data_IF_936711349972
#
_entry.id   IF_936711349972
#
_cell.length_a   1.000
_cell.length_b   1.000
_cell.length_c   1.000
_cell.angle_alpha   90.00
_cell.angle_beta   90.00
_cell.angle_gamma   90.00
#
_symmetry.space_group_name_H-M   'P 1'
#
loop_
_entity.id
_entity.type
_entity.pdbx_description
1 polymer ?
#
# COMPACT_ATOMS: atom_id res chain seq x y z
N UNK A 1 17.89 15.04 -4.80
CA UNK A 1 17.60 13.40 -5.64
C UNK A 1 16.65 13.67 -6.42
N UNK A 2 16.52 12.86 -7.41
CA UNK A 2 14.83 12.79 -7.87
C UNK A 2 14.09 11.55 -8.06
N UNK A 3 12.80 11.52 -7.16
CA UNK A 3 11.64 10.54 -7.84
C UNK A 3 10.78 10.84 -8.14
N UNK A 4 10.13 9.50 -8.85
CA UNK A 4 8.64 9.92 -9.49
C UNK A 4 7.67 9.13 -8.18
N UNK A 5 7.13 9.93 -7.31
CA UNK A 5 6.04 9.71 -6.89
C UNK A 5 4.52 10.03 -6.94
N UNK A 6 3.68 9.37 -6.50
CA UNK A 6 2.35 9.71 -7.36
C UNK A 6 2.09 10.26 -8.26
N UNK A 7 3.06 9.63 -9.97
CA UNK A 7 2.99 9.88 -10.77
C UNK A 7 3.60 11.42 -11.37
N UNK A 8 4.39 12.33 -10.23
CA UNK A 8 4.86 13.61 -10.11
C UNK A 8 6.31 13.33 -9.85
N UNK A 9 7.16 13.82 -11.19
CA UNK A 9 8.70 13.87 -10.83
C UNK A 9 9.02 15.10 -9.10
N UNK A 10 9.83 15.08 -8.23
CA UNK A 10 9.65 15.20 -6.91
C UNK A 10 11.29 15.15 -7.03
N UNK A 11 11.77 16.71 -5.95
CA UNK A 11 13.35 17.03 -5.81
C UNK A 11 13.37 17.05 -4.37
N UNK A 12 13.89 16.38 -3.89
CA UNK A 12 14.17 16.42 -2.56
C UNK A 12 15.57 16.34 -1.90
N UNK A 13 16.49 16.66 -0.92
CA UNK A 13 17.62 16.59 -0.39
C UNK A 13 17.70 15.73 0.52
N UNK A 14 18.42 14.26 0.74
CA UNK A 14 18.08 13.42 1.70
C UNK A 14 19.44 12.83 1.63
N UNK A 15 20.18 12.02 2.37
CA UNK A 15 21.41 10.97 2.75
C UNK A 15 20.79 9.76 1.94
N UNK A 16 21.84 9.35 0.72
CA UNK A 16 21.03 8.21 0.25
C UNK A 16 20.70 6.70 0.68
N UNK A 17 21.50 6.91 1.48
CA UNK A 17 20.72 5.66 2.70
C UNK A 17 19.27 6.05 3.60
N UNK A 18 18.60 7.23 3.10
CA UNK A 18 17.67 7.34 4.06
C UNK A 18 16.78 6.40 3.84
N UNK A 19 15.81 5.61 4.95
CA UNK A 19 14.81 5.10 4.36
C UNK A 19 13.79 5.63 3.05
N UNK A 20 12.57 5.17 2.56
CA UNK A 20 11.36 5.54 1.66
C UNK A 20 10.56 6.35 2.69
N UNK A 21 10.86 6.02 3.44
CA UNK A 21 9.31 6.43 4.43
C UNK A 21 9.29 7.66 4.76
N UNK A 22 10.68 8.11 5.51
CA UNK A 22 11.56 9.38 6.08
C UNK A 22 11.54 9.87 5.04
N UNK A 23 11.71 10.59 3.56
CA UNK A 23 11.43 11.39 2.42
C UNK A 23 9.86 11.21 2.48
N UNK A 24 9.54 10.11 2.13
CA UNK A 24 7.70 10.49 1.93
C UNK A 24 7.07 11.25 2.98
N UNK A 25 7.36 10.88 3.97
CA UNK A 25 6.93 11.62 5.39
C UNK A 25 7.61 12.82 5.73
N UNK A 26 8.59 12.89 5.76
CA UNK A 26 9.77 14.37 6.14
C UNK A 26 9.80 15.36 5.25
N UNK A 27 10.32 14.63 3.98
CA UNK A 27 10.60 15.76 3.04
C UNK A 27 9.61 16.26 2.13
N UNK A 28 8.27 15.32 1.64
CA UNK A 28 7.57 15.36 0.89
C UNK A 28 6.00 15.30 1.52
N UNK A 29 6.09 15.64 2.94
CA UNK A 29 4.61 15.55 3.36
C UNK A 29 3.99 14.26 3.17
N UNK A 30 4.22 13.53 3.02
CA UNK A 30 3.09 12.23 2.29
C UNK A 30 2.93 11.24 4.08
N UNK A 31 2.13 11.60 4.67
CA UNK A 31 1.98 11.11 6.13
C UNK A 31 1.36 10.19 5.73
N UNK A 32 0.43 9.82 5.27
CA UNK A 32 -0.58 8.67 4.84
C UNK A 32 -0.02 6.80 5.09
N UNK A 33 1.31 7.15 4.68
CA UNK A 33 2.58 6.13 4.57
C UNK A 33 3.22 5.84 6.65
N UNK A 34 2.54 4.81 7.04
CA UNK A 34 3.14 5.13 8.62
C UNK A 34 4.50 4.02 9.09
N UNK A 35 5.05 4.72 9.96
CA UNK A 35 5.81 4.35 10.74
C UNK A 35 5.39 3.24 12.15
N UNK A 36 6.33 1.90 11.75
CA UNK A 36 5.82 0.82 12.73
C UNK A 36 6.88 0.22 13.43
N UNK A 37 7.07 -1.46 12.74
CA UNK A 37 7.69 -2.04 13.64
C UNK A 37 9.85 -1.30 13.35
N UNK A 38 10.21 -0.51 11.91
CA UNK A 38 11.46 -0.28 11.34
C UNK A 38 12.18 -1.74 10.58
N UNK A 39 11.27 -2.69 10.81
CA UNK A 39 12.42 -3.92 10.08
C UNK A 39 11.53 -4.90 9.14
N UNK A 40 10.06 -4.00 8.41
CA UNK A 40 9.70 -4.89 7.45
C UNK A 40 8.53 -5.52 7.77
N UNK A 41 8.67 -5.68 8.95
CA UNK A 41 7.64 -7.00 9.98
C UNK A 41 6.36 -6.29 9.64
N UNK A 42 5.68 -5.28 10.40
CA UNK A 42 4.25 -4.77 10.55
C UNK A 42 3.49 -4.59 9.35
N UNK A 43 4.21 -4.16 8.09
CA UNK A 43 3.78 -3.54 6.68
C UNK A 43 2.91 -2.28 6.94
N UNK A 44 3.00 -1.42 7.97
CA UNK A 44 2.43 -0.15 8.09
C UNK A 44 2.83 0.56 6.75
N UNK A 45 3.82 0.54 6.72
CA UNK A 45 5.11 1.56 5.85
C UNK A 45 4.80 0.67 4.56
N UNK A 46 3.73 0.36 3.92
CA UNK A 46 3.84 -0.44 2.82
C UNK A 46 3.42 0.42 1.23
N UNK A 47 4.19 0.47 0.54
CA UNK A 47 4.02 1.88 -0.77
C UNK A 47 4.28 0.87 -1.90
N UNK A 48 3.47 0.82 -2.94
CA UNK A 48 3.62 -0.03 -4.19
C UNK A 48 4.84 1.09 -5.50
N UNK A 49 6.01 -0.24 -5.40
CA UNK A 49 7.03 0.49 -6.19
C UNK A 49 6.89 0.04 -7.64
N UNK A 50 6.41 0.47 -8.75
CA UNK A 50 6.28 -0.32 -10.05
C UNK A 50 5.29 -1.29 -9.96
N UNK A 51 4.34 -1.02 -9.15
CA UNK A 51 2.91 -1.63 -8.80
C UNK A 51 3.28 -3.26 -8.02
N UNK A 52 4.32 -3.16 -7.33
CA UNK A 52 4.90 -3.97 -6.25
C UNK A 52 4.82 -3.41 -4.94
N UNK A 53 4.25 -4.21 -4.00
CA UNK A 53 4.28 -4.01 -2.86
C UNK A 53 5.59 -3.69 -2.02
N UNK A 54 5.94 -2.63 -1.41
CA UNK A 54 7.65 -2.95 -0.70
C UNK A 54 7.30 -1.88 0.38
N UNK A 55 8.11 -2.15 1.53
CA UNK A 55 8.37 -1.57 3.00
C UNK A 55 9.25 -0.65 2.41
N UNK A 56 8.52 0.17 2.54
CA UNK A 56 9.47 1.51 2.62
C UNK A 56 10.45 2.26 3.80
N UNK A 57 10.13 1.26 4.98
CA UNK A 57 10.89 2.21 6.50
C UNK A 57 12.14 0.97 6.39
N UNK A 58 12.49 0.17 5.14
CA UNK A 58 13.71 -0.52 5.19
C UNK A 58 14.59 -0.11 3.91
N UNK A 59 13.88 0.26 3.02
CA UNK A 59 14.31 0.67 1.40
C UNK A 59 15.54 1.61 1.48
N UNK A 60 16.55 2.22 1.33
CA UNK A 60 17.34 2.94 0.84
C UNK A 60 16.81 3.81 -0.32
N UNK A 61 16.51 5.36 -0.15
CA UNK A 61 15.89 5.82 -1.39
C UNK A 61 17.09 5.97 -3.02
N UNK A 62 17.88 5.53 -2.34
CA UNK A 62 19.26 5.88 -3.78
C UNK A 62 19.04 3.95 -4.19
N UNK A 63 18.11 3.41 -3.83
CA UNK A 63 17.58 2.00 -4.55
C UNK A 63 16.72 2.20 -5.13
N UNK A 64 15.85 3.15 -5.40
CA UNK A 64 14.78 3.85 -6.39
C UNK A 64 14.61 4.64 -7.17
N UNK A 65 16.44 5.04 -7.73
CA UNK A 65 16.85 5.47 -8.98
C UNK A 65 15.91 5.31 -9.98
N UNK A 66 15.00 6.36 -10.38
CA UNK A 66 14.34 5.79 -12.24
C UNK A 66 12.86 4.78 -12.41
N UNK A 67 12.34 4.91 -10.47
CA UNK A 67 11.37 3.68 -10.48
C UNK A 67 10.57 4.38 -9.77
N UNK A 68 9.58 4.29 -10.43
CA UNK A 68 8.28 4.71 -9.77
C UNK A 68 7.61 4.52 -8.46
N UNK A 69 6.91 5.50 -7.06
CA UNK A 69 6.34 5.13 -6.26
C UNK A 69 5.16 5.47 -5.94
N UNK A 70 4.17 4.83 -5.46
CA UNK A 70 2.71 5.22 -5.54
C UNK A 70 2.62 4.87 -3.89
N UNK A 71 1.87 6.32 -3.35
CA UNK A 71 1.38 5.95 -1.88
C UNK A 71 -0.07 5.89 -1.57
N UNK A 72 -0.58 6.00 -0.95
CA UNK A 72 -1.95 5.67 -0.53
C UNK A 72 -2.55 6.92 -1.19
N UNK A 73 -2.08 8.06 -0.85
CA UNK A 73 -2.37 9.73 -1.20
C UNK A 73 -2.42 9.84 -2.72
N UNK A 74 -1.60 8.73 -3.52
CA UNK A 74 -1.96 8.79 -5.04
C UNK A 74 -3.59 8.84 -5.11
N UNK A 75 -3.88 9.71 -6.49
CA UNK A 75 -5.66 9.25 -6.77
C UNK A 75 -5.88 7.70 -7.22
N UNK A 76 -6.49 7.41 -7.05
CA UNK A 76 -6.87 5.71 -7.01
C UNK A 76 -7.25 5.69 -8.30
N UNK A 77 -6.53 4.48 -8.60
CA UNK A 77 -6.53 4.00 -9.59
C UNK A 77 -7.91 3.09 -9.36
N UNK A 78 -8.50 2.12 -10.32
CA UNK A 78 -9.35 1.01 -11.01
C UNK A 78 -9.49 -0.03 -9.50
N UNK A 79 -8.47 -0.33 -9.28
CA UNK A 79 -7.95 -1.61 -8.27
C UNK A 79 -7.97 -0.81 -6.87
N UNK A 80 -7.84 0.38 -6.55
CA UNK A 80 -7.57 0.94 -5.20
C UNK A 80 -9.15 1.32 -5.01
N UNK A 81 -9.51 2.14 -5.92
CA UNK A 81 -10.74 2.61 -5.80
C UNK A 81 -11.99 1.87 -5.37
N UNK A 82 -11.65 0.37 -5.64
CA UNK A 82 -12.69 -1.05 -5.78
C UNK A 82 -12.47 -1.11 -4.22
N UNK A 83 -11.01 -1.25 -3.50
CA UNK A 83 -10.50 -1.91 -2.46
C UNK A 83 -11.22 -0.98 -1.44
N UNK A 84 -10.83 0.48 -1.84
CA UNK A 84 -11.45 1.56 -0.63
C UNK A 84 -13.01 1.29 -0.69
N UNK A 85 -13.49 1.52 -2.02
CA UNK A 85 -15.36 1.22 -1.32
C UNK A 85 -15.89 -0.13 -0.60
N UNK A 86 -14.82 -1.21 -1.04
CA UNK A 86 -15.19 -2.47 -0.40
C UNK A 86 -14.94 -1.79 1.09
N UNK A 87 -13.65 -1.51 1.49
CA UNK A 87 -13.54 -1.10 3.02
C UNK A 87 -14.48 -0.16 3.58
N UNK A 88 -14.77 0.46 3.40
CA UNK A 88 -16.29 1.32 3.66
C UNK A 88 -17.42 0.38 3.96
N UNK A 89 -17.50 0.04 2.88
CA UNK A 89 -19.10 -1.50 2.89
C UNK A 89 -18.87 -2.34 3.79
N UNK A 90 -17.39 -3.03 3.87
CA UNK A 90 -17.31 -4.21 5.15
C UNK A 90 -16.65 -3.28 6.45
N UNK A 91 -16.74 -1.96 6.75
CA UNK A 91 -16.26 -1.19 7.81
C UNK A 91 -15.07 -2.04 8.31
N UNK A 92 -13.76 -2.30 7.62
CA UNK A 92 -13.32 -2.50 7.53
C UNK A 92 -11.73 -2.18 8.78
N UNK A 93 -11.90 -0.93 8.46
CA UNK A 93 -11.25 0.17 9.63
C UNK A 93 -11.60 0.20 10.81
N UNK A 94 -10.52 0.14 12.12
CA UNK A 94 -11.10 0.93 12.96
C UNK A 94 -10.14 1.73 13.38
N UNK A 95 -8.86 1.62 14.14
CA UNK A 95 -7.78 2.92 14.48
C UNK A 95 -6.95 3.75 13.04
N UNK A 96 -7.66 2.45 11.96
CA UNK A 96 -7.14 3.28 10.62
C UNK A 96 -5.42 3.20 10.26
N UNK A 97 -4.91 2.67 11.67
CA UNK A 97 -3.42 2.93 11.38
C UNK A 97 -2.48 2.00 10.04
N UNK A 98 -3.08 1.32 10.54
CA UNK A 98 -2.57 0.11 9.12
C UNK A 98 -3.13 0.05 7.71
N UNK A 99 -4.43 0.48 7.28
CA UNK A 99 -4.75 0.99 6.51
C UNK A 99 -4.68 1.24 5.06
N UNK A 100 -3.83 2.14 5.27
CA UNK A 100 -3.05 2.97 4.02
C UNK A 100 -2.03 1.27 3.33
N UNK A 101 -1.15 1.13 4.69
CA UNK A 101 -0.34 -0.14 3.77
C UNK A 101 -0.70 -1.24 3.48
N UNK A 102 -2.24 -1.73 4.34
CA UNK A 102 -2.76 -2.81 3.95
C UNK A 102 -3.65 -2.94 2.35
N UNK A 103 -3.88 -1.73 2.24
CA UNK A 103 -4.66 -1.29 1.24
C UNK A 103 -3.82 -1.78 -0.22
N UNK A 104 -2.62 -1.00 0.04
CA UNK A 104 -1.73 -1.61 -1.35
C UNK A 104 -0.63 -2.53 -1.30
N UNK A 105 -0.90 -3.27 -0.16
CA UNK A 105 -0.44 -4.77 -0.16
C UNK A 105 -1.68 -5.57 -1.08
N UNK A 106 -3.10 -5.03 -0.55
CA UNK A 106 -4.23 -5.66 -1.39
C UNK A 106 -4.25 -5.45 -2.74
N UNK A 107 -4.12 -4.14 -3.52
CA UNK A 107 -3.83 -3.84 -4.35
C UNK A 107 -3.12 -4.85 -5.45
N UNK A 108 -1.53 -4.44 -4.92
CA UNK A 108 -0.48 -5.27 -5.53
C UNK A 108 -0.84 -6.65 -5.63
N UNK A 109 -1.50 -7.63 -4.92
CA UNK A 109 -2.21 -8.85 -4.85
C UNK A 109 -2.87 -8.63 -6.05
N UNK A 110 -4.17 -8.06 -5.94
CA UNK A 110 -4.99 -7.83 -7.24
C UNK A 110 -4.96 -8.00 -8.68
N UNK A 111 -3.65 -6.77 -8.91
CA UNK A 111 -2.79 -7.04 -10.09
C UNK A 111 -1.74 -8.09 -10.53
N UNK A 112 -1.42 -8.60 -9.34
CA UNK A 112 -0.98 -10.12 -9.74
C UNK A 112 -2.46 -11.00 -9.75
N UNK A 113 -2.94 -11.23 -8.86
CA UNK A 113 -3.99 -12.09 -9.08
C UNK A 113 -5.32 -12.23 -8.64
N UNK A 114 -6.07 -11.60 -10.28
CA UNK A 114 -7.46 -10.55 -9.83
C UNK A 114 -8.58 -11.65 -9.07
N UNK A 115 -8.46 -12.96 -9.40
CA UNK A 115 -9.17 -14.02 -7.92
C UNK A 115 -8.87 -14.47 -6.92
N UNK A 116 -8.17 -14.08 -5.35
CA UNK A 116 -7.39 -14.78 -4.90
C UNK A 116 -8.47 -15.97 -4.02
N UNK A 117 -7.56 -17.10 -3.56
CA UNK A 117 -8.52 -17.31 -2.71
C UNK A 117 -7.78 -17.01 -1.45
N UNK A 118 -8.46 -17.75 -0.40
CA UNK A 118 -7.75 -17.29 1.15
C UNK A 118 -6.44 -17.44 1.77
N UNK A 119 -6.01 -18.80 1.05
CA UNK A 119 -4.08 -19.16 0.94
C UNK A 119 -3.63 -18.34 0.25
N UNK A 120 -4.29 -17.10 -0.68
CA UNK A 120 -3.10 -16.24 -1.45
C UNK A 120 -3.74 -15.03 -0.83
N UNK A 121 -4.91 -14.37 -0.09
CA UNK A 121 -4.35 -13.56 0.86
C UNK A 121 -3.36 -13.23 1.81
N UNK A 122 -3.85 -14.85 2.31
CA UNK A 122 -3.35 -14.87 3.96
C UNK A 122 -1.30 -14.99 3.47
N UNK A 123 -0.82 -15.22 2.57
CA UNK A 123 0.56 -15.52 1.87
C UNK A 123 0.90 -13.65 1.76
N UNK A 124 0.04 -13.50 1.06
CA UNK A 124 0.14 -11.83 0.68
C UNK A 124 -0.20 -10.44 1.53
N UNK A 125 -0.93 -10.68 2.49
CA UNK A 125 -1.35 -9.38 3.66
C UNK A 125 -0.81 -9.65 4.89
N UNK A 126 0.36 -9.98 5.09
CA UNK A 126 0.92 -10.17 6.17
C UNK A 126 1.31 -8.52 7.38
N UNK A 127 0.57 -7.99 6.55
CA UNK A 127 0.32 -6.36 7.43
C UNK A 127 -0.24 -6.60 8.81
N UNK A 128 0.20 -6.05 9.56
CA UNK A 128 -0.36 -6.46 11.28
C UNK A 128 -1.29 -5.16 11.48
N UNK A 129 -2.71 -5.53 11.98
CA UNK A 129 -3.43 -5.10 12.14
C UNK A 129 -3.77 -5.14 13.64
N UNK A 130 -3.52 -4.32 14.69
CA UNK A 130 -3.77 -4.43 15.92
C UNK A 130 -5.46 -4.49 16.70
N UNK A 131 -5.95 -3.88 15.87
CA UNK A 131 -7.16 -3.92 15.91
C UNK A 131 -8.35 -5.32 15.68
N UNK A 132 -7.13 -6.18 15.24
CA UNK A 132 -7.97 -7.46 15.13
C UNK A 132 -8.71 -7.61 13.54
N UNK A 133 -9.26 -6.64 12.71
CA UNK A 133 -9.94 -6.57 11.69
C UNK A 133 -10.36 -7.56 10.34
N UNK A 134 -9.20 -8.53 10.59
CA UNK A 134 -8.66 -9.37 9.29
C UNK A 134 -10.22 -10.00 8.91
N UNK A 135 -11.21 -10.31 9.43
CA UNK A 135 -11.89 -10.91 8.74
C UNK A 135 -12.61 -10.35 8.08
N UNK A 136 -12.82 -8.64 7.85
CA UNK A 136 -13.48 -7.84 7.71
C UNK A 136 -12.48 -7.35 6.45
N UNK A 137 -10.81 -7.09 6.47
CA UNK A 137 -10.20 -7.14 5.45
C UNK A 137 -10.65 -8.32 4.61
N UNK A 138 -10.53 -9.24 4.81
CA UNK A 138 -10.69 -10.35 4.00
C UNK A 138 -11.79 -10.39 3.08
N UNK A 139 -13.26 -10.09 3.79
CA UNK A 139 -14.13 -9.84 2.94
C UNK A 139 -14.58 -8.86 1.79
N UNK A 140 -13.68 -7.95 2.46
CA UNK A 140 -13.59 -6.48 1.59
C UNK A 140 -12.45 -6.95 0.54
N UNK A 141 -11.88 -7.64 0.89
CA UNK A 141 -10.81 -7.92 -0.49
C UNK A 141 -11.73 -8.65 -1.47
N UNK A 142 -12.29 -9.57 -1.07
CA UNK A 142 -13.13 -10.75 -1.91
C UNK A 142 -14.27 -9.65 -2.48
N UNK A 143 -14.34 -9.27 -2.40
CA UNK A 143 -15.64 -8.02 -2.70
C UNK A 143 -14.91 -7.16 -3.62
N UNK A 144 -13.90 -6.59 -3.47
CA UNK A 144 -13.46 -5.85 -4.60
C UNK A 144 -12.82 -6.65 -5.49
N UNK A 145 -12.23 -7.74 -5.60
CA UNK A 145 -12.21 -8.92 -6.54
C UNK A 145 -13.17 -9.64 -6.99
N UNK A 146 -14.79 -9.16 -6.77
CA UNK A 146 -15.79 -9.65 -7.79
C UNK A 146 -16.35 -8.36 -7.96
N UNK A 147 -16.17 -7.22 -7.81
CA UNK A 147 -16.61 -6.00 -8.39
C UNK A 147 -15.56 -5.61 -9.45
N UNK A 148 -14.23 -6.19 -9.41
CA UNK A 148 -13.66 -5.74 -10.49
C UNK A 148 -13.60 -7.13 -11.72
N UNK A 149 -14.07 -7.77 -11.34
CA UNK A 149 -14.51 -9.17 -12.25
C UNK A 149 -15.54 -8.69 -12.75
N UNK A 150 -16.89 -8.16 -12.52
CA UNK A 150 -17.93 -7.75 -12.90
C UNK A 150 -18.32 -6.80 -13.68
N UNK A 151 -17.11 -5.88 -13.78
CA UNK A 151 -17.08 -4.67 -14.36
C UNK A 151 -16.33 -4.91 -16.09
N UNK A 152 -16.16 -6.27 -16.33
CA UNK A 152 -15.40 -6.31 -17.39
C UNK A 152 -16.37 -6.92 -18.45
N UNK A 153 -18.01 -6.63 -18.49
CA UNK A 153 -19.13 -7.13 -18.96
C UNK A 153 -19.27 -6.13 -20.02
#
# INVERSE_FOLDING_TARGET
>A
MKLRVNDHETEFEAPPDMPLLWVLRDELGLTGTKFGCGVASCGACTVEVDGVAMRSGVVPVSALAGRSVRTIEAPPDRIVAALQAAWVRHQAPQCGYCQGGMILAAASLLRQNPAPGDADIDRAITNLCRCGTYQRIRAALHDAAKTLQGGRA
#
